data_IF_115822124511
#
_entry.id   IF_115822124511
#
_cell.length_a   1.000
_cell.length_b   1.000
_cell.length_c   1.000
_cell.angle_alpha   90.00
_cell.angle_beta   90.00
_cell.angle_gamma   90.00
#
_symmetry.space_group_name_H-M   'P 1'
#
loop_
_entity.id
_entity.type
_entity.pdbx_description
1 polymer ?
#
# COMPACT_ATOMS: atom_id res chain seq x y z
N UNK A 1 5.49 -24.00 -0.80
CA UNK A 1 6.98 -23.29 -0.07
C UNK A 1 6.28 -21.86 -0.26
N UNK A 2 6.97 -21.01 0.35
CA UNK A 2 6.55 -19.60 0.19
C UNK A 2 7.66 -18.99 0.00
N UNK A 3 7.61 -18.03 -1.17
CA UNK A 3 9.34 -17.37 -1.02
C UNK A 3 9.22 -16.11 -0.15
N UNK A 4 10.34 -15.16 -0.04
CA UNK A 4 10.67 -14.14 0.97
C UNK A 4 11.77 -13.39 0.23
N UNK A 5 11.70 -12.58 0.12
CA UNK A 5 12.66 -11.55 0.02
C UNK A 5 13.54 -10.91 1.13
N UNK A 6 14.83 -10.38 1.14
CA UNK A 6 14.84 -9.32 2.23
C UNK A 6 15.12 -8.28 1.69
N UNK A 7 14.03 -7.31 2.37
CA UNK A 7 14.42 -5.52 1.68
C UNK A 7 15.00 -5.17 2.73
N UNK A 8 15.38 -4.02 1.93
CA UNK A 8 16.46 -3.12 3.05
C UNK A 8 15.19 -2.17 3.57
N UNK A 9 15.33 -1.67 4.83
CA UNK A 9 14.49 -0.46 5.26
C UNK A 9 15.22 0.58 5.10
N UNK A 10 14.89 1.83 5.34
CA UNK A 10 14.96 2.96 5.14
C UNK A 10 15.90 3.39 6.61
N UNK A 11 17.02 3.91 6.40
CA UNK A 11 17.94 4.08 7.40
C UNK A 11 17.13 5.77 8.65
N UNK A 12 16.62 5.14 9.46
CA UNK A 12 15.56 5.29 10.35
C UNK A 12 16.50 6.27 11.34
N UNK A 13 17.53 5.55 11.94
CA UNK A 13 18.62 6.31 12.51
C UNK A 13 19.74 7.00 12.54
N UNK A 14 19.94 6.82 11.40
CA UNK A 14 20.65 8.02 10.24
C UNK A 14 22.20 8.15 10.22
N UNK A 15 22.96 6.39 10.69
CA UNK A 15 23.87 6.29 10.87
C UNK A 15 24.57 5.02 9.67
N UNK A 16 24.04 5.31 8.97
CA UNK A 16 24.38 4.59 7.70
C UNK A 16 24.33 3.14 7.69
N UNK A 17 23.54 2.64 8.73
CA UNK A 17 23.38 0.96 8.63
C UNK A 17 22.43 0.51 8.12
N UNK A 18 22.20 -0.17 7.34
CA UNK A 18 21.93 -1.25 6.23
C UNK A 18 21.06 -2.30 7.50
N UNK A 19 20.01 -2.25 7.20
CA UNK A 19 18.85 -3.35 7.94
C UNK A 19 18.07 -3.59 6.34
N UNK A 20 17.99 -5.05 7.24
CA UNK A 20 16.74 -5.43 6.39
C UNK A 20 16.00 -6.43 6.90
N UNK A 21 14.93 -6.77 6.78
CA UNK A 21 13.37 -7.27 6.77
C UNK A 21 13.03 -8.23 6.07
N UNK A 22 12.43 -9.41 6.51
CA UNK A 22 11.85 -10.36 5.19
C UNK A 22 10.28 -9.98 5.07
N UNK A 23 10.47 -9.94 3.54
CA UNK A 23 9.13 -9.84 3.26
C UNK A 23 8.38 -11.23 2.20
N UNK A 24 7.62 -11.58 2.54
CA UNK A 24 6.81 -12.74 1.78
C UNK A 24 6.73 -12.47 0.11
N UNK A 25 7.08 -13.05 -0.60
CA UNK A 25 6.97 -12.77 -2.14
C UNK A 25 5.77 -13.54 -2.45
N UNK A 26 4.52 -12.43 -2.75
CA UNK A 26 3.17 -12.88 -3.05
C UNK A 26 3.23 -13.95 -4.11
N UNK A 27 2.89 -15.21 -4.37
CA UNK A 27 2.42 -16.04 -5.60
C UNK A 27 1.58 -15.40 -6.19
N UNK A 28 0.30 -15.34 -5.51
CA UNK A 28 -1.02 -14.73 -6.33
C UNK A 28 -1.87 -14.32 -5.36
N UNK A 29 -3.01 -13.81 -5.41
CA UNK A 29 -4.56 -13.84 -5.02
C UNK A 29 -4.92 -15.33 -4.82
N UNK A 30 -5.34 -16.05 -3.95
CA UNK A 30 -6.47 -16.75 -3.86
C UNK A 30 -8.12 -16.12 -3.91
N UNK A 31 -8.57 -16.50 -4.75
CA UNK A 31 -9.90 -16.05 -5.20
C UNK A 31 -10.90 -16.46 -3.50
N UNK A 32 -11.91 -15.21 -4.37
CA UNK A 32 -13.07 -16.36 -3.09
C UNK A 32 -13.45 -17.44 -2.90
N UNK A 33 -13.80 -17.86 -4.76
CA UNK A 33 -14.58 -19.04 -5.12
C UNK A 33 -13.70 -20.39 -4.82
N UNK A 34 -12.39 -20.09 -5.28
CA UNK A 34 -10.91 -21.07 -5.02
C UNK A 34 -10.96 -21.48 -3.40
N UNK A 35 -11.39 -20.40 -2.44
CA UNK A 35 -11.00 -20.56 -0.96
C UNK A 35 -12.59 -21.35 -0.73
N UNK A 36 -13.67 -20.81 -1.15
CA UNK A 36 -14.98 -21.71 -0.73
C UNK A 36 -14.96 -23.31 -0.80
N UNK A 37 -14.31 -24.03 -2.25
CA UNK A 37 -14.32 -24.63 -2.92
C UNK A 37 -13.23 -25.72 -2.17
N UNK A 38 -12.13 -25.06 -2.03
CA UNK A 38 -10.80 -25.48 -1.21
C UNK A 38 -11.64 -26.11 0.07
N UNK A 39 -12.16 -25.12 0.81
CA UNK A 39 -13.24 -25.58 2.42
C UNK A 39 -13.66 -26.50 2.34
N UNK A 40 -14.22 -26.81 1.13
CA UNK A 40 -15.74 -27.99 0.84
C UNK A 40 -14.66 -29.31 0.37
N UNK A 41 -13.82 -28.83 -0.60
CA UNK A 41 -12.96 -30.19 -1.01
C UNK A 41 -12.19 -31.26 0.12
N UNK A 42 -11.49 -30.46 1.23
CA UNK A 42 -10.38 -30.62 2.13
C UNK A 42 -11.00 -31.97 3.44
N UNK A 43 -12.31 -32.39 3.03
CA UNK A 43 -12.61 -33.78 3.95
C UNK A 43 -13.29 -33.13 5.34
N UNK A 44 -13.47 -31.83 5.35
CA UNK A 44 -14.57 -31.21 6.27
C UNK A 44 -16.09 -31.27 6.57
N UNK A 45 -16.54 -32.11 5.21
CA UNK A 45 -17.80 -32.40 5.23
C UNK A 45 -18.93 -31.57 5.13
N UNK A 46 -18.43 -30.47 4.34
CA UNK A 46 -19.28 -29.39 4.34
C UNK A 46 -19.35 -29.33 2.86
N UNK A 47 -20.65 -28.73 1.72
CA UNK A 47 -20.85 -28.43 0.81
C UNK A 47 -20.03 -26.69 0.52
N UNK A 48 -20.01 -26.31 -0.52
CA UNK A 48 -19.48 -25.58 -1.00
C UNK A 48 -21.11 -24.60 -0.89
N UNK A 49 -22.42 -24.75 -1.00
CA UNK A 49 -23.23 -24.10 -0.39
C UNK A 49 -23.30 -23.91 0.73
N UNK A 50 -22.86 -24.60 2.04
CA UNK A 50 -22.46 -24.73 3.48
C UNK A 50 -21.71 -23.84 3.92
N UNK A 51 -20.58 -23.63 2.93
CA UNK A 51 -19.41 -22.92 3.21
C UNK A 51 -20.11 -21.49 2.91
N UNK A 52 -20.42 -21.20 1.98
CA UNK A 52 -20.83 -19.63 1.21
C UNK A 52 -22.04 -19.46 2.87
N UNK A 53 -22.88 -20.24 3.20
CA UNK A 53 -24.01 -19.73 3.98
C UNK A 53 -23.58 -19.27 5.75
N UNK A 54 -22.38 -20.17 5.42
CA UNK A 54 -21.35 -19.96 6.66
C UNK A 54 -20.98 -18.41 6.95
N UNK A 55 -20.04 -18.25 5.65
CA UNK A 55 -19.23 -17.02 5.33
C UNK A 55 -20.67 -15.58 5.30
N UNK A 56 -21.37 -15.93 4.46
CA UNK A 56 -22.74 -15.20 4.47
C UNK A 56 -22.80 -14.44 6.04
N UNK A 57 -23.07 -15.69 6.87
CA UNK A 57 -24.01 -15.24 8.26
C UNK A 57 -22.90 -14.55 9.20
N UNK A 58 -21.42 -14.75 8.97
CA UNK A 58 -20.51 -14.27 9.86
C UNK A 58 -20.31 -12.83 8.89
N UNK A 59 -20.56 -12.77 7.71
CA UNK A 59 -20.72 -11.40 7.08
C UNK A 59 -21.00 -10.53 8.03
N UNK A 60 -22.47 -11.07 7.95
CA UNK A 60 -23.87 -10.05 8.43
C UNK A 60 -23.58 -10.08 9.57
N UNK A 61 -22.96 -10.85 10.34
CA UNK A 61 -23.44 -11.06 12.30
C UNK A 61 -22.25 -9.80 12.51
N UNK A 62 -21.01 -10.07 11.79
CA UNK A 62 -20.16 -9.04 12.26
C UNK A 62 -20.14 -7.42 12.02
N UNK A 63 -20.65 -7.14 11.02
CA UNK A 63 -21.40 -5.72 10.67
C UNK A 63 -22.35 -5.37 11.28
N UNK A 64 -23.30 -6.01 12.35
CA UNK A 64 -24.51 -5.38 12.94
C UNK A 64 -23.67 -5.62 14.44
N UNK A 65 -22.99 -6.32 14.62
CA UNK A 65 -21.82 -6.15 16.15
C UNK A 65 -20.73 -4.83 16.29
N UNK A 66 -20.62 -4.73 14.72
CA UNK A 66 -19.02 -3.92 14.92
C UNK A 66 -19.78 -2.20 14.70
N UNK A 67 -21.06 -2.50 14.23
CA UNK A 67 -22.32 -1.50 13.83
C UNK A 67 -22.83 -0.56 15.21
N UNK A 68 -22.79 -1.66 16.04
CA UNK A 68 -23.07 -1.08 17.46
C UNK A 68 -21.68 -1.07 18.29
N UNK A 69 -20.76 -0.93 17.99
CA UNK A 69 -19.75 -0.24 18.56
C UNK A 69 -19.13 -1.41 19.25
N UNK A 70 -19.21 -2.62 19.38
CA UNK A 70 -18.71 -4.24 20.03
C UNK A 70 -17.31 -4.50 19.17
N UNK A 71 -16.29 -4.70 20.05
CA UNK A 71 -15.41 -5.64 19.55
C UNK A 71 -15.69 -7.05 19.40
N UNK A 72 -15.44 -7.84 18.17
CA UNK A 72 -15.96 -8.76 17.34
C UNK A 72 -14.64 -10.47 17.86
N UNK A 73 -14.91 -11.27 19.07
CA UNK A 73 -13.76 -12.28 18.93
C UNK A 73 -14.26 -13.42 18.04
N UNK A 74 -13.52 -14.13 16.98
CA UNK A 74 -13.78 -15.54 16.34
C UNK A 74 -13.06 -15.87 16.74
N UNK A 75 -13.51 -17.16 17.33
CA UNK A 75 -12.48 -17.95 17.76
C UNK A 75 -11.43 -18.70 16.90
N UNK A 76 -10.51 -18.64 16.96
CA UNK A 76 -8.90 -19.37 16.08
C UNK A 76 -9.02 -18.83 14.93
N UNK A 77 -9.69 -17.19 14.91
CA UNK A 77 -9.62 -16.40 13.46
C UNK A 77 -8.83 -15.33 13.80
N UNK A 78 -9.65 -14.72 14.89
CA UNK A 78 -8.96 -13.33 15.51
C UNK A 78 -9.97 -12.40 16.06
N UNK A 79 -9.53 -10.81 16.37
CA UNK A 79 -10.41 -9.76 16.77
C UNK A 79 -10.31 -8.79 15.90
N UNK A 80 -11.73 -8.31 15.85
CA UNK A 80 -12.01 -7.38 14.62
C UNK A 80 -12.86 -6.04 15.44
N UNK A 81 -12.39 -4.84 15.10
CA UNK A 81 -13.03 -3.65 15.63
C UNK A 81 -13.02 -2.72 14.98
N UNK A 82 -13.91 -1.53 15.02
CA UNK A 82 -13.87 -0.57 14.03
C UNK A 82 -12.94 0.19 14.02
N UNK A 83 -13.02 1.08 13.25
CA UNK A 83 -11.78 2.57 13.27
C UNK A 83 -12.73 3.50 12.46
N UNK A 84 -13.34 4.58 13.03
CA UNK A 84 -13.68 5.35 12.55
C UNK A 84 -12.65 6.52 11.88
N UNK A 85 -13.28 7.67 11.26
CA UNK A 85 -12.82 8.42 10.37
C UNK A 85 -13.59 9.72 9.77
N UNK A 86 -13.18 10.66 9.55
CA UNK A 86 -13.77 11.80 8.92
C UNK A 86 -14.44 11.59 7.17
N UNK A 87 -15.06 11.96 7.05
CA UNK A 87 -15.57 11.78 5.51
C UNK A 87 -15.16 12.65 5.28
N UNK A 88 -15.17 12.32 3.57
CA UNK A 88 -14.38 13.13 2.55
C UNK A 88 -14.80 14.11 2.79
N UNK A 89 -14.18 15.49 2.58
CA UNK A 89 -14.63 17.15 2.49
C UNK A 89 -15.03 17.27 3.58
N UNK A 90 -14.72 17.19 4.44
CA UNK A 90 -14.69 17.62 6.06
C UNK A 90 -13.64 17.89 6.78
N UNK A 91 -13.48 18.62 7.44
CA UNK A 91 -11.85 19.53 8.02
C UNK A 91 -11.67 18.66 9.46
N UNK A 92 -10.84 18.47 9.79
CA UNK A 92 -10.37 17.95 11.37
C UNK A 92 -10.97 18.62 12.52
N UNK A 93 -11.61 18.41 13.59
CA UNK A 93 -11.42 19.56 14.58
C UNK A 93 -10.14 20.34 15.26
N UNK A 94 -9.77 21.38 15.35
CA UNK A 94 -8.73 21.99 15.47
C UNK A 94 -8.19 22.06 17.23
N UNK A 95 -9.55 21.56 18.01
CA UNK A 95 -9.87 21.96 19.57
C UNK A 95 -9.18 22.98 19.79
N UNK A 96 -9.93 24.24 19.54
CA UNK A 96 -10.17 25.60 19.58
C UNK A 96 -11.28 25.34 20.55
N UNK A 97 -11.31 25.84 21.59
CA UNK A 97 -12.67 26.68 22.39
C UNK A 97 -14.17 26.95 21.48
N UNK A 98 -13.61 27.88 20.91
CA UNK A 98 -14.76 28.46 19.95
C UNK A 98 -15.01 27.81 18.52
N UNK A 99 -14.44 26.74 18.03
CA UNK A 99 -14.93 25.90 17.10
C UNK A 99 -16.11 24.61 17.68
N UNK A 100 -16.84 24.64 16.26
CA UNK A 100 -18.18 23.76 15.85
C UNK A 100 -17.83 22.61 16.17
N UNK A 101 -17.91 21.63 17.12
CA UNK A 101 -17.73 20.19 17.34
C UNK A 101 -18.10 19.39 16.13
N UNK A 102 -17.62 18.97 15.80
CA UNK A 102 -18.37 18.18 14.29
C UNK A 102 -19.05 16.58 15.07
N UNK A 103 -20.71 16.77 14.34
CA UNK A 103 -21.51 16.08 14.85
C UNK A 103 -21.23 14.08 14.11
N UNK A 104 -22.19 13.33 14.33
CA UNK A 104 -21.88 12.03 13.68
C UNK A 104 -22.61 11.86 12.69
N UNK A 105 -22.67 12.86 11.76
CA UNK A 105 -23.40 13.34 10.30
C UNK A 105 -21.83 13.08 9.62
N UNK A 106 -20.86 13.75 10.34
CA UNK A 106 -19.72 13.93 9.42
C UNK A 106 -18.29 13.10 10.27
N UNK A 107 -19.06 11.61 10.96
CA UNK A 107 -17.85 10.65 10.80
C UNK A 107 -18.52 9.34 10.56
N UNK A 108 -17.60 8.65 10.15
CA UNK A 108 -17.56 7.54 9.34
C UNK A 108 -16.88 6.10 9.99
N UNK A 109 -17.28 5.22 9.79
CA UNK A 109 -16.50 3.71 9.75
C UNK A 109 -15.25 3.77 8.54
N UNK A 110 -14.33 4.19 8.68
CA UNK A 110 -13.27 3.68 7.33
C UNK A 110 -13.04 2.53 7.37
N UNK A 111 -13.06 1.90 8.79
CA UNK A 111 -12.21 0.58 8.35
C UNK A 111 -12.35 -0.82 9.51
N UNK A 112 -12.32 -1.47 9.27
CA UNK A 112 -12.42 -2.63 10.52
C UNK A 112 -11.01 -3.08 10.21
N UNK A 113 -10.39 -3.54 11.79
CA UNK A 113 -9.34 -3.57 12.09
C UNK A 113 -9.65 -4.96 12.19
N UNK A 114 -8.61 -5.86 11.82
CA UNK A 114 -8.49 -7.27 12.15
C UNK A 114 -6.89 -7.36 13.12
N UNK A 115 -7.21 -8.18 13.83
CA UNK A 115 -6.18 -9.13 15.00
C UNK A 115 -6.03 -10.06 14.75
N UNK A 116 -4.73 -10.93 14.46
CA UNK A 116 -5.14 -12.27 14.31
C UNK A 116 -4.91 -13.16 15.29
N UNK A 117 -5.50 -14.68 15.95
CA UNK A 117 -5.69 -14.68 16.92
C UNK A 117 -3.72 -16.07 16.85
N UNK A 118 -3.42 -15.91 18.20
CA UNK A 118 -1.83 -16.39 18.48
C UNK A 118 -2.14 -18.20 17.47
N UNK A 119 -3.12 -18.53 17.94
CA UNK A 119 -3.74 -20.00 17.58
C UNK A 119 -3.54 -19.85 15.96
N UNK A 120 -4.36 -19.39 15.04
CA UNK A 120 -3.52 -18.95 13.26
C UNK A 120 -2.20 -18.75 13.01
N UNK A 121 -1.80 -17.69 14.03
CA UNK A 121 -0.60 -17.91 13.65
C UNK A 121 0.54 -18.86 13.66
N UNK A 122 0.32 -19.51 14.66
CA UNK A 122 1.19 -20.53 15.61
C UNK A 122 1.08 -21.87 14.46
N UNK A 123 -0.17 -21.57 13.84
CA UNK A 123 -0.88 -22.96 12.67
C UNK A 123 -0.07 -22.52 11.34
N UNK A 124 -0.09 -21.28 10.90
CA UNK A 124 0.25 -20.87 9.57
C UNK A 124 2.53 -21.31 9.96
N UNK A 125 2.57 -21.04 10.84
CA UNK A 125 4.16 -20.68 10.78
C UNK A 125 4.66 -22.57 10.84
N UNK A 126 3.85 -23.19 11.99
CA UNK A 126 3.75 -24.69 11.48
C UNK A 126 4.22 -25.32 10.00
N UNK A 127 2.82 -24.50 9.16
CA UNK A 127 2.88 -25.26 8.17
C UNK A 127 3.42 -24.52 7.40
N UNK A 128 4.45 -23.51 6.97
CA UNK A 128 4.87 -22.37 6.55
C UNK A 128 6.38 -22.66 6.09
N UNK A 129 6.73 -23.55 4.98
CA UNK A 129 8.00 -23.69 5.22
C UNK A 129 8.56 -22.77 3.85
N UNK A 130 9.57 -21.91 4.27
CA UNK A 130 10.49 -20.36 3.65
C UNK A 130 11.61 -20.49 2.85
N UNK A 131 11.78 -20.10 1.66
CA UNK A 131 12.82 -19.81 0.89
C UNK A 131 12.93 -18.78 0.43
N UNK A 132 14.12 -18.43 0.93
CA UNK A 132 15.15 -17.29 0.33
C UNK A 132 14.95 -17.28 -1.06
N UNK A 133 14.11 -16.00 -1.51
CA UNK A 133 14.49 -15.82 -2.92
C UNK A 133 15.73 -14.95 -3.29
N UNK A 134 16.24 -13.58 -2.44
CA UNK A 134 17.36 -12.84 -2.64
C UNK A 134 16.86 -11.46 -2.16
N UNK A 135 17.42 -10.61 -2.14
CA UNK A 135 16.97 -9.00 -1.87
C UNK A 135 17.08 -8.05 -2.47
N UNK A 136 15.82 -6.95 -2.02
CA UNK A 136 15.87 -6.18 -2.57
C UNK A 136 16.13 -4.62 -1.28
N UNK A 137 17.19 -4.21 -2.49
CA UNK A 137 17.98 -2.99 -2.04
C UNK A 137 17.05 -1.89 -2.37
N UNK A 138 16.47 -0.59 -1.58
CA UNK A 138 16.24 1.03 -1.91
C UNK A 138 17.12 1.31 -3.12
N UNK A 139 16.26 1.63 -3.91
CA UNK A 139 17.18 2.85 -4.94
C UNK A 139 17.81 3.30 -4.27
N UNK A 140 19.14 3.96 -4.28
CA UNK A 140 19.97 5.25 -3.91
C UNK A 140 19.49 6.05 -4.62
N UNK A 141 19.23 7.31 -4.59
CA UNK A 141 18.19 8.96 -5.04
C UNK A 141 20.00 9.29 -5.07
N UNK A 142 19.97 9.58 -6.71
CA UNK A 142 21.19 10.12 -7.28
C UNK A 142 21.43 11.88 -7.33
N UNK A 143 22.55 12.56 -6.85
CA UNK A 143 22.56 13.71 -6.41
C UNK A 143 21.53 14.42 -5.62
N UNK A 144 22.01 15.65 -6.12
CA UNK A 144 21.05 17.21 -5.33
C UNK A 144 19.76 16.68 -6.78
N UNK A 145 18.84 17.95 -5.95
CA UNK A 145 17.52 18.35 -7.07
C UNK A 145 18.06 19.21 -8.87
N UNK A 146 19.11 19.87 -8.14
CA UNK A 146 20.07 20.41 -9.38
C UNK A 146 20.81 19.33 -10.23
N UNK A 147 21.48 18.60 -9.62
CA UNK A 147 22.16 17.41 -10.41
C UNK A 147 21.43 16.61 -11.26
N UNK A 148 19.83 16.59 -10.94
CA UNK A 148 19.00 15.47 -11.23
C UNK A 148 18.71 16.26 -12.60
N UNK A 149 18.15 17.90 -12.47
CA UNK A 149 17.75 18.32 -13.51
C UNK A 149 18.89 18.36 -14.66
N UNK A 150 19.98 18.69 -14.00
CA UNK A 150 20.92 18.54 -15.28
C UNK A 150 21.34 17.23 -16.11
N UNK A 151 20.87 15.81 -15.10
CA UNK A 151 20.63 14.67 -16.03
C UNK A 151 19.47 14.61 -17.04
N UNK A 152 18.41 15.18 -16.15
CA UNK A 152 17.22 15.18 -17.05
C UNK A 152 17.67 16.19 -18.45
N UNK A 153 17.76 17.25 -18.50
CA UNK A 153 18.47 18.23 -19.84
C UNK A 153 19.52 17.36 -20.67
N UNK A 154 20.63 16.97 -20.22
CA UNK A 154 21.55 15.86 -20.91
C UNK A 154 20.65 14.78 -21.79
N UNK A 155 19.87 14.23 -20.60
CA UNK A 155 18.91 13.09 -22.01
C UNK A 155 18.05 13.64 -22.99
N UNK A 156 17.53 14.95 -22.44
CA UNK A 156 16.67 15.44 -23.80
C UNK A 156 17.45 15.85 -24.49
N UNK A 157 18.67 16.28 -24.14
CA UNK A 157 19.83 16.44 -25.61
C UNK A 157 20.19 15.55 -26.64
N UNK A 158 20.17 14.18 -26.42
CA UNK A 158 19.68 12.53 -27.26
C UNK A 158 18.44 11.83 -27.01
N UNK A 159 17.12 12.84 -26.71
CA UNK A 159 15.96 12.33 -27.09
C UNK A 159 14.89 13.12 -26.93
N UNK A 160 13.77 13.11 -27.49
CA UNK A 160 12.55 13.73 -27.77
C UNK A 160 12.08 14.35 -26.80
N UNK A 161 11.51 13.28 -26.32
CA UNK A 161 10.91 13.57 -24.93
C UNK A 161 11.45 12.16 -23.92
N UNK A 162 11.22 12.92 -22.30
CA UNK A 162 11.25 11.80 -21.47
C UNK A 162 10.25 11.40 -20.78
N UNK A 163 10.02 10.27 -20.17
CA UNK A 163 8.62 9.86 -19.32
C UNK A 163 9.30 9.71 -17.90
N UNK A 164 8.41 9.86 -17.06
CA UNK A 164 8.18 9.84 -15.68
C UNK A 164 9.71 8.20 -15.21
N UNK A 165 9.34 7.47 -15.87
CA UNK A 165 9.72 5.98 -15.64
C UNK A 165 11.15 6.05 -16.25
N UNK A 166 11.75 7.12 -16.98
CA UNK A 166 12.95 7.12 -17.85
C UNK A 166 13.67 7.70 -16.41
N UNK A 167 13.46 9.49 -15.87
CA UNK A 167 13.33 9.77 -14.98
C UNK A 167 13.92 9.05 -13.82
N UNK A 168 13.17 8.42 -13.67
CA UNK A 168 13.39 7.32 -12.30
C UNK A 168 13.93 6.48 -12.10
N UNK A 169 14.87 5.80 -13.42
CA UNK A 169 15.63 5.08 -13.73
C UNK A 169 16.78 5.82 -13.33
N UNK A 170 17.07 7.48 -13.82
CA UNK A 170 18.28 7.78 -13.99
C UNK A 170 18.38 8.38 -12.97
N UNK A 171 17.45 8.54 -11.81
CA UNK A 171 17.52 9.09 -10.55
C UNK A 171 17.31 8.42 -9.79
N UNK A 172 16.78 7.23 -9.64
CA UNK A 172 16.58 6.61 -8.39
C UNK A 172 15.63 6.63 -7.81
N UNK A 173 14.56 8.04 -7.93
CA UNK A 173 13.39 8.20 -7.37
C UNK A 173 12.60 7.28 -7.55
N UNK A 174 11.41 7.10 -6.50
CA UNK A 174 10.24 6.63 -6.81
C UNK A 174 9.43 7.24 -7.72
N UNK A 175 8.08 6.73 -7.78
CA UNK A 175 7.01 7.71 -8.99
C UNK A 175 6.60 8.61 -8.94
N UNK A 176 6.35 8.67 -7.47
CA UNK A 176 5.31 9.88 -7.33
C UNK A 176 6.39 10.87 -6.91
N UNK A 177 7.93 10.73 -6.42
CA UNK A 177 8.57 12.26 -6.07
C UNK A 177 9.26 12.72 -7.49
N UNK A 178 9.07 11.29 -8.43
CA UNK A 178 9.71 11.93 -9.88
C UNK A 178 8.77 12.38 -10.58
N UNK A 179 7.50 11.94 -10.22
CA UNK A 179 6.45 12.48 -11.03
C UNK A 179 6.13 14.34 -10.46
N UNK A 180 6.72 14.24 -9.16
CA UNK A 180 6.26 15.62 -8.73
C UNK A 180 7.59 16.63 -9.12
N UNK A 181 8.68 16.30 -9.14
CA UNK A 181 9.79 16.97 -9.10
C UNK A 181 9.64 17.35 -10.47
N UNK A 182 9.97 16.00 -11.89
CA UNK A 182 9.40 17.10 -13.09
C UNK A 182 8.64 17.80 -13.28
N UNK A 183 7.61 17.67 -12.55
CA UNK A 183 6.04 18.58 -12.54
C UNK A 183 6.72 20.29 -12.08
N UNK A 184 7.23 20.30 -11.18
CA UNK A 184 8.38 21.13 -10.72
C UNK A 184 9.27 22.25 -11.84
N UNK A 185 9.94 21.20 -12.00
CA UNK A 185 10.74 21.47 -13.28
C UNK A 185 10.29 22.16 -14.37
N UNK A 186 9.16 21.64 -14.82
CA UNK A 186 8.18 21.96 -15.92
C UNK A 186 7.13 23.24 -15.81
N UNK A 187 7.24 23.83 -14.29
CA UNK A 187 6.66 25.11 -14.24
C UNK A 187 7.52 26.00 -13.63
N UNK A 188 8.62 25.96 -13.37
CA UNK A 188 9.83 26.94 -13.03
C UNK A 188 10.95 27.56 -14.30
N UNK A 189 10.39 28.91 -14.53
CA UNK A 189 10.77 29.20 -15.60
C UNK A 189 12.48 29.17 -15.18
N UNK A 190 12.99 28.92 -16.61
CA UNK A 190 14.88 28.77 -17.13
C UNK A 190 14.95 27.57 -16.23
N UNK A 191 13.85 26.56 -16.30
CA UNK A 191 14.51 25.27 -16.47
C UNK A 191 14.85 24.15 -17.58
N UNK A 192 14.37 24.58 -18.34
CA UNK A 192 15.00 24.15 -19.58
C UNK A 192 14.21 22.70 -19.98
N UNK A 193 13.09 22.55 -19.22
CA UNK A 193 11.96 21.72 -19.09
C UNK A 193 10.59 22.09 -19.68
N UNK A 194 9.55 21.42 -20.24
CA UNK A 194 8.23 21.75 -20.59
C UNK A 194 7.71 20.39 -20.84
N UNK A 195 6.37 20.33 -20.30
CA UNK A 195 5.54 19.16 -20.16
C UNK A 195 4.52 19.42 -21.39
N UNK A 196 4.79 18.03 -22.37
CA UNK A 196 4.16 18.08 -23.46
C UNK A 196 2.87 17.30 -22.96
N UNK A 197 1.74 16.95 -23.92
CA UNK A 197 0.53 15.79 -23.72
C UNK A 197 -0.19 15.86 -22.09
N UNK A 198 -1.43 14.91 -22.07
CA UNK A 198 -2.29 15.14 -20.89
C UNK A 198 -2.82 13.57 -20.62
N UNK A 199 -2.96 13.37 -18.87
CA UNK A 199 -3.16 12.43 -18.76
C UNK A 199 -2.05 10.88 -18.71
N UNK A 200 -1.71 9.81 -19.47
CA UNK A 200 -1.59 8.55 -19.62
C UNK A 200 -0.27 9.16 -20.70
N UNK A 201 -0.13 10.16 -21.42
CA UNK A 201 0.26 10.64 -22.53
C UNK A 201 1.17 11.69 -22.17
N UNK A 202 1.37 12.06 -20.65
CA UNK A 202 1.98 13.29 -20.50
C UNK A 202 3.56 13.14 -20.67
N UNK A 203 4.51 13.45 -21.38
CA UNK A 203 5.41 13.61 -22.00
C UNK A 203 6.14 14.93 -21.00
N UNK A 204 7.56 14.63 -21.13
CA UNK A 204 8.01 16.29 -20.46
C UNK A 204 9.64 16.17 -21.60
N UNK A 205 9.50 17.32 -22.39
CA UNK A 205 10.41 17.78 -23.67
C UNK A 205 11.23 18.97 -23.28
N UNK A 206 12.09 19.09 -24.00
CA UNK A 206 13.63 20.21 -23.78
C UNK A 206 12.35 21.72 -24.20
N UNK A 207 12.82 22.70 -23.32
CA UNK A 207 11.74 23.96 -23.18
C UNK A 207 12.39 24.87 -23.99
#
# INVERSE_FOLDING_TARGET
MADYVMREMNDVRGDGSKTFYPQIDRFRLFSEDEFIEKMAMDGSGLSVGQVESVLTALKLRLSEMLAMGYTVKVRGLGTFSTSLGIKEGKDYESGSEDEVKRNAQSIEVKNIRFKADRDLIGLTNTRCNLVRKGEIKLRKVKGSEEERLNMALKYLETHPFMKVADYRTMTGLNHSYAAAELKKFSRTEGSGIKSSGRGSHKVYVKG
#
